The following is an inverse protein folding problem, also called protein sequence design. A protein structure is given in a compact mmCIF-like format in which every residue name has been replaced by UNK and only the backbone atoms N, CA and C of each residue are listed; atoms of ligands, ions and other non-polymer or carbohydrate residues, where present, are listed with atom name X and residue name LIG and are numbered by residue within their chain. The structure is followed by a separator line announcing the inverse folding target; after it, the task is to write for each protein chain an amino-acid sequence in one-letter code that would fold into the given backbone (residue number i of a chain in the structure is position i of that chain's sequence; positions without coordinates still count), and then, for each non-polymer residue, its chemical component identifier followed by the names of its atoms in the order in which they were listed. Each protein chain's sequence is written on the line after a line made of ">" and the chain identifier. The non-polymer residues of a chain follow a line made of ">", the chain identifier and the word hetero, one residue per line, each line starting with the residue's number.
data_IF_200463244560
#
_entry.id   IF_200463244560
#
_cell.length_a   1.000
_cell.length_b   1.000
_cell.length_c   1.000
_cell.angle_alpha   90.00
_cell.angle_beta   90.00
_cell.angle_gamma   90.00
#
_symmetry.space_group_name_H-M   'P 1'
#
loop_
_entity.id
_entity.type
_entity.pdbx_description
1 polymer ?
#
# COMPACT_ATOMS: atom_id res chain seq x y z
N UNK A 1 42.66 -14.39 -16.31
CA UNK A 1 41.71 -13.89 -16.10
C UNK A 1 40.83 -13.03 -14.89
N UNK A 2 40.78 -12.13 -15.02
CA UNK A 2 40.52 -11.69 -13.15
C UNK A 2 39.21 -11.27 -13.26
N UNK A 3 37.82 -11.85 -13.20
CA UNK A 3 36.79 -10.37 -12.81
C UNK A 3 36.64 -10.14 -11.74
N UNK A 4 37.37 -9.02 -11.50
CA UNK A 4 37.04 -7.85 -10.35
C UNK A 4 35.96 -6.95 -10.78
N UNK A 5 34.80 -7.18 -10.76
CA UNK A 5 33.32 -6.86 -10.95
C UNK A 5 32.50 -6.87 -10.16
N UNK A 6 31.69 -5.66 -9.69
CA UNK A 6 30.84 -5.31 -9.23
C UNK A 6 29.75 -5.71 -7.98
N UNK A 7 30.36 -4.91 -7.01
CA UNK A 7 28.63 -5.02 -5.53
C UNK A 7 27.59 -5.17 -6.54
N UNK A 8 27.22 -6.02 -6.49
CA UNK A 8 25.24 -5.68 -7.09
C UNK A 8 25.01 -5.28 -5.86
N UNK A 9 24.41 -4.12 -5.90
CA UNK A 9 23.57 -3.21 -4.67
C UNK A 9 22.40 -4.52 -5.17
N UNK A 10 22.32 -5.07 -4.32
CA UNK A 10 21.00 -5.83 -4.42
C UNK A 10 19.98 -5.15 -3.88
N UNK A 11 18.87 -4.17 -4.70
CA UNK A 11 18.13 -3.75 -4.49
C UNK A 11 16.94 -4.33 -3.59
N UNK A 12 17.04 -3.58 -2.27
CA UNK A 12 16.12 -4.28 -0.95
C UNK A 12 15.06 -4.65 -2.08
N UNK A 13 14.84 -6.03 -1.66
CA UNK A 13 13.34 -6.68 -2.19
C UNK A 13 11.92 -6.27 -1.60
N UNK A 14 11.83 -5.02 -2.47
CA UNK A 14 10.71 -3.99 -1.85
C UNK A 14 9.24 -5.04 -1.67
N UNK A 15 9.29 -5.16 -0.75
CA UNK A 15 8.63 -6.23 0.27
C UNK A 15 6.93 -5.32 0.38
N UNK A 16 6.20 -5.60 -0.68
CA UNK A 16 4.88 -4.98 -0.64
C UNK A 16 4.04 -6.29 0.73
N UNK A 17 3.44 -5.29 1.47
CA UNK A 17 2.87 -6.19 2.44
C UNK A 17 1.36 -5.53 2.78
N UNK A 18 0.12 -6.37 2.80
CA UNK A 18 -1.28 -5.55 2.75
C UNK A 18 -1.57 -4.75 4.39
N UNK A 19 -1.77 -3.72 4.00
CA UNK A 19 -2.07 -2.79 5.02
C UNK A 19 -3.43 -2.79 5.86
N UNK A 20 -4.81 -3.14 4.79
CA UNK A 20 -5.88 -2.93 5.13
C UNK A 20 -7.10 -3.02 3.83
N UNK A 21 -8.74 -3.12 4.08
CA UNK A 21 -9.09 -2.81 3.40
C UNK A 21 -9.92 -1.31 3.97
N UNK A 22 -10.20 -0.79 3.28
CA UNK A 22 -10.81 1.12 3.18
C UNK A 22 -12.01 1.79 2.97
N UNK A 23 -12.74 2.05 3.32
CA UNK A 23 -14.25 2.32 2.13
C UNK A 23 -12.95 3.47 1.53
N UNK A 24 -14.03 3.87 -0.02
CA UNK A 24 -13.14 4.90 -0.72
C UNK A 24 -12.92 5.71 -0.38
N UNK A 25 -13.79 6.93 0.53
CA UNK A 25 -13.57 8.28 1.18
C UNK A 25 -12.30 8.10 2.60
N UNK A 26 -12.00 7.13 3.23
CA UNK A 26 -11.08 7.02 3.88
C UNK A 26 -9.82 6.17 3.12
N UNK A 27 -9.98 5.51 2.21
CA UNK A 27 -8.36 5.07 0.86
C UNK A 27 -7.83 6.26 0.57
N UNK A 28 -9.13 6.99 0.14
CA UNK A 28 -8.34 8.24 -0.70
C UNK A 28 -7.90 9.27 0.38
N UNK A 29 -8.44 9.51 1.34
CA UNK A 29 -7.52 10.38 2.47
C UNK A 29 -6.20 9.89 2.88
N UNK A 30 -6.33 8.41 3.36
CA UNK A 30 -5.60 7.29 3.83
C UNK A 30 -4.05 7.50 2.52
N UNK A 31 -4.66 7.50 1.21
CA UNK A 31 -3.36 7.51 0.17
C UNK A 31 -2.70 8.61 0.29
N UNK A 32 -3.92 9.49 0.18
CA UNK A 32 -3.26 11.09 0.35
C UNK A 32 -2.15 11.47 1.55
N UNK A 33 -2.52 10.76 2.33
CA UNK A 33 -1.04 10.99 3.51
C UNK A 33 -0.18 9.98 3.15
N UNK A 34 -0.19 8.90 3.35
CA UNK A 34 0.71 8.34 2.56
C UNK A 34 1.72 8.58 1.54
N UNK A 35 0.83 8.90 0.31
CA UNK A 35 1.67 9.92 -0.64
C UNK A 35 3.06 11.17 0.41
N UNK A 36 2.11 12.28 1.11
CA UNK A 36 2.74 13.42 1.70
C UNK A 36 3.64 12.69 2.41
N UNK A 37 3.82 11.24 3.08
CA UNK A 37 4.66 11.14 4.08
C UNK A 37 5.93 10.19 3.42
N UNK A 38 5.98 10.08 1.91
CA UNK A 38 6.81 9.45 1.15
C UNK A 38 7.04 8.27 1.51
N UNK A 39 5.79 7.58 1.70
CA UNK A 39 5.48 6.31 1.78
C UNK A 39 5.18 5.63 0.14
N UNK A 40 5.73 4.58 -0.60
CA UNK A 40 5.19 4.03 -1.62
C UNK A 40 4.15 3.06 -0.94
N UNK A 41 3.07 3.29 -1.94
CA UNK A 41 1.83 2.43 -1.88
C UNK A 41 1.08 2.16 -2.89
N UNK A 42 0.02 1.28 -2.85
CA UNK A 42 -0.52 0.57 -3.71
C UNK A 42 -1.98 0.34 -3.44
N UNK A 43 -2.62 0.54 -4.04
CA UNK A 43 -4.26 0.91 -4.03
C UNK A 43 -5.00 -0.40 -5.16
N UNK A 44 -5.86 -1.40 -4.16
CA UNK A 44 -6.31 -2.03 -5.38
C UNK A 44 -7.90 -1.61 -5.19
N UNK A 45 -8.39 -0.74 -6.26
CA UNK A 45 -9.70 -0.22 -6.31
C UNK A 45 -10.74 -1.42 -7.02
N UNK A 46 -11.77 -2.34 -6.19
CA UNK A 46 -12.57 -3.08 -7.28
C UNK A 46 -13.78 -1.91 -7.74
N UNK A 47 -13.84 -1.94 -9.30
CA UNK A 47 -14.41 -1.28 -9.92
C UNK A 47 -16.06 -0.81 -9.86
N UNK A 48 -16.63 -0.01 -10.22
CA UNK A 48 -17.94 -0.09 -9.83
C UNK A 48 -18.94 -0.81 -10.25
N UNK A 49 -18.74 -1.79 -11.13
CA UNK A 49 -19.22 -2.61 -12.04
C UNK A 49 -19.12 -4.24 -11.11
N UNK A 50 -18.31 -4.59 -10.35
CA UNK A 50 -17.68 -5.42 -8.94
C UNK A 50 -18.71 -5.29 -8.16
N UNK A 51 -19.10 -3.64 -7.68
CA UNK A 51 -19.74 -4.19 -6.57
C UNK A 51 -21.33 -4.06 -6.13
N UNK A 52 -21.48 -4.09 -7.78
CA UNK A 52 -23.09 -4.64 -7.95
C UNK A 52 -23.21 -6.26 -8.21
N UNK A 53 -22.16 -6.78 -8.25
CA UNK A 53 -22.43 -8.22 -8.44
C UNK A 53 -21.73 -8.66 -7.39
N UNK A 54 -20.91 -8.93 -6.66
CA UNK A 54 -20.58 -9.33 -5.28
C UNK A 54 -20.79 -8.42 -4.29
N UNK A 55 -21.70 -8.84 -3.72
CA UNK A 55 -22.22 -7.86 -2.29
C UNK A 55 -21.38 -8.31 -1.18
N UNK A 56 -19.83 -8.86 -1.43
CA UNK A 56 -18.85 -8.39 -0.23
C UNK A 56 -17.85 -8.25 -0.53
N UNK A 57 -17.34 -7.21 -1.59
CA UNK A 57 -16.48 -6.89 -2.12
C UNK A 57 -16.45 -4.96 -1.91
N UNK A 58 -16.52 -4.90 -0.52
CA UNK A 58 -16.62 -3.57 -0.09
C UNK A 58 -15.57 -2.77 0.23
N UNK A 59 -15.04 -1.94 -0.33
CA UNK A 59 -14.29 -1.14 -0.14
C UNK A 59 -12.51 -1.34 -1.24
N UNK A 60 -11.41 -0.08 -0.87
CA UNK A 60 -10.54 0.03 -1.47
C UNK A 60 -9.60 -1.21 -0.52
N UNK A 61 -8.39 -1.87 -1.28
CA UNK A 61 -7.47 -2.47 -0.39
C UNK A 61 -6.33 -1.82 -1.10
N UNK A 62 -5.40 -1.62 0.28
CA UNK A 62 -4.17 -0.64 0.51
C UNK A 62 -2.98 -1.28 0.85
N UNK A 63 -2.02 -1.42 0.15
CA UNK A 63 -0.78 -2.16 0.64
C UNK A 63 0.49 -1.23 0.32
N UNK A 64 1.61 -1.60 1.55
CA UNK A 64 2.18 -1.13 1.58
C UNK A 64 3.88 -1.20 1.31
N UNK A 65 4.97 -0.84 1.16
CA UNK A 65 6.16 -1.61 1.47
C UNK A 65 6.13 -1.88 3.46
N UNK A 66 6.66 -3.23 3.32
CA UNK A 66 6.84 -3.63 4.88
C UNK A 66 7.47 -3.35 5.59
N UNK A 67 8.48 -2.42 5.29
CA UNK A 67 9.53 -1.50 5.91
C UNK A 67 8.26 -0.57 6.71
N UNK A 68 7.49 0.23 6.32
CA UNK A 68 7.39 1.33 6.57
C UNK A 68 5.50 0.98 7.14
N UNK A 69 5.39 -0.14 7.56
CA UNK A 69 4.14 -0.74 7.80
C UNK A 69 3.27 -0.22 8.99
N UNK A 70 4.28 0.04 10.38
CA UNK A 70 4.25 0.32 11.25
C UNK A 70 3.39 1.69 11.26
N UNK A 71 4.15 2.49 10.66
CA UNK A 71 4.06 4.06 9.95
C UNK A 71 2.78 4.15 9.44
N UNK A 72 2.49 3.27 8.15
CA UNK A 72 1.07 3.07 7.26
C UNK A 72 0.31 3.19 8.44
N UNK A 73 0.34 2.13 9.50
CA UNK A 73 -0.57 1.64 9.96
C UNK A 73 -1.11 2.63 11.02
N UNK A 74 0.06 3.53 11.70
CA UNK A 74 -0.09 4.45 12.87
C UNK A 74 -1.08 5.48 12.07
N UNK A 75 -1.29 5.72 11.14
CA UNK A 75 -2.01 6.70 10.11
C UNK A 75 -3.32 6.00 9.60
N UNK A 76 -3.11 5.27 8.91
CA UNK A 76 -4.60 4.44 8.89
C UNK A 76 -5.38 4.44 10.24
N UNK A 77 -5.37 4.06 11.45
CA UNK A 77 -5.54 4.05 12.73
C UNK A 77 -6.28 5.65 13.19
N UNK A 78 -5.31 6.35 12.86
CA UNK A 78 -5.44 8.21 12.94
C UNK A 78 -6.98 8.38 12.20
N UNK A 79 -6.63 7.97 10.81
CA UNK A 79 -8.07 8.43 9.77
C UNK A 79 -8.95 7.48 9.88
N UNK A 80 -8.93 6.30 10.71
CA UNK A 80 -10.38 4.83 10.69
C UNK A 80 -10.72 5.17 12.54
N UNK A 81 -9.89 5.94 13.20
CA UNK A 81 -10.73 6.23 14.25
C UNK A 81 -12.01 7.09 14.71
#
# INVERSE_FOLDING_TARGET
>A
MTFTGGRWAILPAMRTTYLGQYTDEHADELLEALDRTGIVHWEKRSGRFSRFVFAGEWGVRVFVEADRLDDARSIAEAITS
#
